data_IF_759778015825
#
_entry.id   IF_759778015825
#
_cell.length_a   1.000
_cell.length_b   1.000
_cell.length_c   1.000
_cell.angle_alpha   90.00
_cell.angle_beta   90.00
_cell.angle_gamma   90.00
#
_symmetry.space_group_name_H-M   'P 1'
#
loop_
_entity.id
_entity.type
_entity.pdbx_description
1 polymer ?
#
# COMPACT_ATOMS: atom_id res chain seq x y z
N UNK A 1 -42.78 -44.16 -14.60
CA UNK A 1 -41.97 -43.22 -15.27
C UNK A 1 -41.50 -43.48 -13.84
N UNK A 2 -39.97 -44.20 -13.72
CA UNK A 2 -38.96 -44.14 -12.75
C UNK A 2 -38.60 -42.69 -12.52
N UNK A 3 -39.11 -42.35 -11.58
CA UNK A 3 -37.76 -41.05 -10.31
C UNK A 3 -36.66 -41.07 -10.25
N UNK A 4 -36.01 -41.19 -10.70
CA UNK A 4 -34.69 -41.48 -10.59
C UNK A 4 -34.25 -39.91 -9.19
N UNK A 5 -34.61 -40.41 -7.86
CA UNK A 5 -33.90 -39.75 -6.77
C UNK A 5 -32.73 -39.80 -6.56
N UNK A 6 -31.61 -38.03 -6.96
CA UNK A 6 -30.53 -37.93 -6.81
C UNK A 6 -30.63 -37.67 -5.39
N UNK A 7 -29.86 -38.94 -4.64
CA UNK A 7 -29.92 -38.53 -3.37
C UNK A 7 -28.00 -37.68 -2.93
N UNK A 8 -28.20 -36.43 -3.21
CA UNK A 8 -27.55 -35.54 -3.08
C UNK A 8 -26.77 -35.98 -1.43
N UNK A 9 -25.64 -36.63 -1.50
CA UNK A 9 -24.78 -36.28 -0.19
C UNK A 9 -24.62 -35.37 0.24
N UNK A 10 -25.81 -34.56 1.84
CA UNK A 10 -25.25 -33.28 2.49
C UNK A 10 -24.20 -33.54 2.52
N UNK A 11 -23.75 -34.33 3.32
CA UNK A 11 -22.06 -34.10 3.46
C UNK A 11 -21.00 -33.80 2.66
N UNK A 12 -21.30 -33.97 1.26
CA UNK A 12 -19.96 -33.59 -0.13
C UNK A 12 -20.46 -32.04 -0.46
N UNK A 13 -21.75 -31.59 -0.02
CA UNK A 13 -21.84 -30.47 -0.42
C UNK A 13 -21.37 -29.32 1.07
N UNK A 14 -21.79 -29.99 1.90
CA UNK A 14 -20.82 -29.10 3.22
C UNK A 14 -19.81 -28.87 3.21
N UNK A 15 -18.47 -29.87 2.64
CA UNK A 15 -17.65 -29.97 2.47
C UNK A 15 -17.06 -28.84 1.43
N UNK A 16 -17.41 -28.58 0.30
CA UNK A 16 -17.33 -28.03 -0.57
C UNK A 16 -17.72 -26.88 -0.47
N UNK A 17 -18.66 -26.38 0.56
CA UNK A 17 -18.78 -24.82 1.08
C UNK A 17 -17.89 -24.47 2.27
N UNK A 18 -17.08 -25.18 2.95
CA UNK A 18 -16.10 -25.40 3.67
C UNK A 18 -14.82 -25.05 3.14
N UNK A 19 -14.63 -25.48 1.83
CA UNK A 19 -13.35 -25.14 1.23
C UNK A 19 -13.33 -23.68 0.18
N UNK A 20 -14.60 -23.07 0.33
CA UNK A 20 -14.82 -21.46 -0.55
C UNK A 20 -14.77 -20.73 0.13
N UNK A 21 -15.02 -20.79 1.78
CA UNK A 21 -14.80 -19.63 2.89
C UNK A 21 -13.03 -19.76 3.41
N UNK A 22 -12.42 -19.95 2.66
CA UNK A 22 -10.61 -19.04 2.89
C UNK A 22 -10.68 -17.82 3.22
N UNK A 23 -10.81 -17.27 4.33
CA UNK A 23 -10.71 -15.73 4.73
C UNK A 23 -9.60 -15.57 3.58
N UNK A 24 -10.16 -14.23 2.75
CA UNK A 24 -9.39 -13.87 1.96
C UNK A 24 -8.28 -12.81 3.07
N UNK A 25 -7.47 -12.89 3.71
CA UNK A 25 -6.77 -12.16 4.52
C UNK A 25 -6.24 -11.11 3.60
N UNK A 26 -6.98 -10.41 3.28
CA UNK A 26 -6.57 -8.87 3.29
C UNK A 26 -5.65 -8.50 3.93
N UNK A 27 -4.75 -8.34 4.06
CA UNK A 27 -3.65 -8.14 4.84
C UNK A 27 -4.32 -6.68 5.47
N UNK A 28 -4.49 -6.34 6.87
CA UNK A 28 -4.65 -5.19 7.05
C UNK A 28 -4.25 -3.64 7.29
N UNK A 29 -5.00 -3.36 6.38
CA UNK A 29 -3.99 -1.85 5.96
C UNK A 29 -3.61 -0.88 7.35
N UNK A 30 -2.46 -0.53 7.24
CA UNK A 30 -1.86 0.03 8.88
C UNK A 30 -1.77 0.99 8.58
N UNK A 31 -2.32 2.21 9.49
CA UNK A 31 -2.44 3.54 9.95
C UNK A 31 -0.91 3.73 9.52
N UNK A 32 0.00 4.34 9.29
CA UNK A 32 1.23 5.18 8.84
C UNK A 32 1.16 6.77 9.74
N UNK A 33 0.77 7.05 9.74
CA UNK A 33 0.90 8.26 10.67
C UNK A 33 1.05 8.34 12.30
N UNK A 34 1.02 6.82 12.86
CA UNK A 34 1.21 6.46 14.25
C UNK A 34 2.91 6.27 14.65
N UNK A 35 3.35 6.27 14.20
CA UNK A 35 4.71 6.14 14.23
C UNK A 35 5.45 7.54 13.59
N UNK A 36 6.48 7.77 14.84
CA UNK A 36 7.28 9.20 14.93
C UNK A 36 8.80 9.06 14.66
N UNK A 37 8.98 10.12 13.80
CA UNK A 37 9.89 10.13 13.13
C UNK A 37 11.05 9.76 13.24
N UNK A 38 11.80 9.59 14.28
CA UNK A 38 12.98 9.76 15.27
C UNK A 38 12.83 7.65 15.45
N UNK A 39 11.53 7.58 15.70
CA UNK A 39 11.85 5.33 15.68
C UNK A 39 11.66 5.43 14.55
N UNK A 40 11.23 5.92 13.18
CA UNK A 40 11.31 5.22 12.06
C UNK A 40 12.89 5.68 11.51
N UNK A 41 14.05 6.14 11.80
CA UNK A 41 15.10 6.57 11.45
C UNK A 41 16.20 5.42 11.91
N UNK A 42 15.38 5.01 13.42
CA UNK A 42 16.31 4.16 14.07
C UNK A 42 16.44 2.22 13.73
N UNK A 43 14.72 2.27 13.24
CA UNK A 43 14.55 1.04 12.68
C UNK A 43 14.63 0.89 10.96
N UNK A 44 15.86 0.29 10.35
CA UNK A 44 15.42 -0.05 8.87
C UNK A 44 14.18 -1.18 8.22
N UNK A 45 13.45 -1.75 9.03
CA UNK A 45 12.33 -2.28 8.76
C UNK A 45 10.95 -1.51 8.63
N UNK A 46 11.09 -0.76 10.35
CA UNK A 46 10.21 0.53 9.94
C UNK A 46 10.01 1.68 9.19
N UNK A 47 11.32 1.97 8.94
CA UNK A 47 11.44 2.77 7.66
C UNK A 47 11.26 2.03 6.30
N UNK A 48 11.15 1.03 6.04
CA UNK A 48 10.67 0.34 4.82
C UNK A 48 9.67 0.40 4.76
N UNK A 49 8.63 0.28 5.87
CA UNK A 49 7.57 -0.42 6.13
C UNK A 49 6.54 1.01 5.92
N UNK A 50 7.47 2.15 6.20
CA UNK A 50 6.39 3.41 6.18
C UNK A 50 6.67 4.08 4.92
N UNK A 51 8.18 3.44 3.90
CA UNK A 51 8.37 3.99 2.51
C UNK A 51 7.43 3.18 1.70
N UNK A 52 7.31 1.97 1.79
CA UNK A 52 6.99 1.36 1.41
C UNK A 52 4.69 2.09 1.08
N UNK A 53 4.49 1.72 2.30
CA UNK A 53 2.97 2.60 2.59
C UNK A 53 2.96 4.03 1.84
N UNK A 54 3.62 4.85 2.34
CA UNK A 54 3.62 6.26 1.44
C UNK A 54 4.08 5.96 0.18
N UNK A 55 4.41 5.31 -0.70
CA UNK A 55 4.43 5.29 -2.05
C UNK A 55 3.52 4.21 -2.76
N UNK A 56 2.85 3.14 -1.77
CA UNK A 56 1.65 2.57 -2.58
C UNK A 56 0.40 3.08 -2.08
N UNK A 57 0.06 3.95 -1.31
CA UNK A 57 -0.86 5.17 -0.76
C UNK A 57 -0.88 6.27 -1.89
N UNK A 58 -0.03 7.12 -2.53
CA UNK A 58 0.60 7.94 -3.21
C UNK A 58 -0.07 7.42 -4.78
N UNK A 59 0.25 6.30 -5.44
CA UNK A 59 -0.29 5.34 -6.31
C UNK A 59 -1.54 5.02 -6.61
N UNK A 60 -1.66 4.73 -5.44
CA UNK A 60 -3.58 4.51 -5.36
C UNK A 60 -4.11 5.67 -5.55
N UNK A 61 -3.78 6.57 -4.65
CA UNK A 61 -4.82 7.60 -5.01
C UNK A 61 -4.44 8.12 -6.34
N UNK A 62 -3.18 8.02 -7.28
CA UNK A 62 -2.90 8.07 -9.02
C UNK A 62 -3.95 7.78 -9.66
N UNK A 63 -3.81 6.21 -9.67
CA UNK A 63 -4.86 5.49 -9.96
C UNK A 63 -6.03 5.88 -10.12
N UNK A 64 -6.94 6.26 -8.62
CA UNK A 64 -8.42 6.18 -8.52
C UNK A 64 -8.47 7.67 -9.26
N UNK A 65 -8.08 8.79 -9.39
CA UNK A 65 -8.88 10.09 -9.79
C UNK A 65 -7.94 10.68 -10.94
N UNK A 66 -7.18 9.75 -11.83
CA UNK A 66 -5.80 10.29 -12.74
C UNK A 66 -7.38 10.38 -13.72
N UNK A 67 -8.47 9.95 -14.19
CA UNK A 67 -9.11 9.70 -15.27
C UNK A 67 -10.35 11.60 -14.90
N UNK A 68 -10.26 11.96 -13.85
CA UNK A 68 -11.10 12.99 -13.53
C UNK A 68 -10.04 14.39 -12.79
N UNK A 69 -8.90 13.89 -12.14
CA UNK A 69 -8.43 15.29 -11.65
C UNK A 69 -6.66 14.93 -11.62
N UNK A 70 -6.31 15.31 -13.69
CA UNK A 70 -4.79 15.17 -13.79
C UNK A 70 -3.73 14.90 -13.30
N UNK A 71 -3.64 16.94 -12.87
CA UNK A 71 -3.18 17.50 -12.27
C UNK A 71 -2.46 17.18 -11.01
N UNK A 72 -4.17 16.75 -10.00
CA UNK A 72 -3.41 16.00 -9.00
C UNK A 72 -3.09 14.65 -8.49
N UNK A 73 -3.75 14.20 -9.51
CA UNK A 73 -2.87 12.92 -9.74
C UNK A 73 -1.57 12.89 -10.49
N UNK A 74 -0.57 13.62 -10.93
CA UNK A 74 0.07 13.79 -11.44
C UNK A 74 1.39 14.12 -9.93
N UNK A 75 1.14 14.98 -9.13
CA UNK A 75 1.47 15.20 -8.00
C UNK A 75 1.34 14.31 -6.92
N UNK A 76 0.97 13.16 -7.11
CA UNK A 76 0.58 12.13 -5.70
C UNK A 76 2.04 11.20 -6.99
N UNK A 77 1.66 10.78 -8.54
CA UNK A 77 2.48 10.30 -8.75
C UNK A 77 4.25 10.44 -8.60
N UNK A 78 4.20 11.81 -8.77
CA UNK A 78 5.88 12.80 -8.28
C UNK A 78 5.91 12.06 -6.70
N UNK A 79 5.24 12.28 -5.73
CA UNK A 79 5.31 11.61 -4.49
C UNK A 79 6.03 10.40 -4.63
N UNK A 80 5.03 9.47 -5.25
CA UNK A 80 5.32 7.68 -4.99
C UNK A 80 6.81 7.83 -5.79
N UNK A 81 7.03 8.33 -6.87
CA UNK A 81 8.40 8.45 -7.36
C UNK A 81 9.30 8.61 -7.10
N UNK A 82 9.30 10.00 -6.30
CA UNK A 82 10.48 10.58 -5.49
C UNK A 82 10.97 9.72 -4.43
N UNK A 83 9.95 9.16 -3.51
CA UNK A 83 10.26 8.29 -2.50
C UNK A 83 10.52 6.73 -3.01
N UNK A 84 10.03 6.15 -4.31
CA UNK A 84 10.56 4.96 -4.47
C UNK A 84 11.78 4.04 -4.26
N UNK A 85 12.96 5.25 -4.95
CA UNK A 85 14.12 4.78 -4.86
C UNK A 85 14.71 4.50 -3.10
N UNK A 86 14.27 5.23 -2.28
CA UNK A 86 14.36 5.24 -0.99
C UNK A 86 14.11 3.64 -0.23
N UNK A 87 12.81 3.31 -0.70
CA UNK A 87 12.25 2.19 -0.17
C UNK A 87 12.72 0.88 -0.62
N UNK A 88 13.57 0.65 -2.37
CA UNK A 88 14.66 -0.06 -2.90
C UNK A 88 16.18 0.03 -2.25
N UNK A 89 16.78 1.17 -1.82
CA UNK A 89 18.05 1.96 -0.88
C UNK A 89 17.82 0.58 0.71
N UNK A 90 16.19 1.16 1.18
CA UNK A 90 16.60 0.14 2.44
C UNK A 90 16.22 -0.87 2.59
N UNK A 91 15.44 -1.76 1.44
CA UNK A 91 14.70 -3.04 1.13
C UNK A 91 16.67 -3.89 0.73
N UNK A 92 17.57 -3.41 0.07
CA UNK A 92 18.57 -3.58 -0.25
C UNK A 92 19.56 -3.88 1.08
N UNK A 93 19.42 -2.76 2.17
CA UNK A 93 20.03 -2.65 3.38
C UNK A 93 19.73 -4.03 4.27
N UNK A 94 18.32 -4.13 4.21
CA UNK A 94 17.76 -5.23 4.93
C UNK A 94 17.94 -6.94 4.42
N UNK A 95 17.77 -7.16 3.19
CA UNK A 95 17.70 -8.23 3.09
C UNK A 95 19.14 -8.95 2.91
N UNK A 96 20.11 -7.65 2.06
CA UNK A 96 21.99 -7.78 2.07
C UNK A 96 21.76 -8.55 0.44
N UNK A 97 20.86 -7.97 -0.29
CA UNK A 97 20.52 -8.26 -2.04
C UNK A 97 21.01 -7.14 -2.88
N UNK A 98 20.97 -7.35 -3.80
CA UNK A 98 21.65 -6.76 -5.07
C UNK A 98 20.21 -5.55 -5.55
N UNK A 99 20.62 -4.64 -6.10
CA UNK A 99 19.57 -3.43 -6.55
C UNK A 99 18.21 -4.50 -7.04
N UNK A 100 18.68 -4.55 -8.45
CA UNK A 100 17.87 -5.47 -9.47
C UNK A 100 17.17 -6.70 -8.64
N UNK A 101 17.44 -7.25 -7.67
CA UNK A 101 16.54 -8.31 -6.60
C UNK A 101 15.73 -7.48 -5.67
N UNK A 102 16.34 -6.57 -4.99
CA UNK A 102 15.76 -5.49 -4.15
C UNK A 102 14.66 -4.68 -5.12
N UNK A 103 14.80 -4.21 -6.41
CA UNK A 103 13.91 -3.62 -7.17
C UNK A 103 12.80 -4.58 -7.57
N UNK A 104 12.77 -5.46 -8.21
CA UNK A 104 11.59 -6.90 -8.04
C UNK A 104 11.03 -6.85 -6.97
N UNK A 105 11.58 -7.22 -5.95
CA UNK A 105 10.72 -7.12 -4.81
C UNK A 105 10.08 -6.10 -4.39
N UNK A 106 10.57 -4.99 -4.50
CA UNK A 106 10.19 -3.66 -3.68
C UNK A 106 8.89 -3.49 -4.87
N UNK A 107 8.99 -3.36 -5.74
CA UNK A 107 7.62 -3.21 -6.78
C UNK A 107 6.71 -4.31 -7.02
N UNK A 108 6.95 -5.61 -6.16
CA UNK A 108 5.59 -6.58 -5.91
C UNK A 108 5.10 -6.20 -4.68
N UNK A 109 5.73 -5.95 -3.69
CA UNK A 109 5.49 -5.69 -2.16
C UNK A 109 4.57 -4.22 -2.58
N UNK A 110 4.87 -2.97 -3.07
CA UNK A 110 4.11 -1.76 -3.40
C UNK A 110 2.93 -2.00 -4.23
N UNK A 111 3.29 -2.89 -5.52
CA UNK A 111 2.02 -3.23 -6.44
C UNK A 111 0.85 -3.61 -5.90
N UNK A 112 1.03 -5.01 -4.81
CA UNK A 112 -0.01 -5.15 -3.56
C UNK A 112 -0.64 -4.51 -2.93
N UNK A 113 0.12 -3.76 -2.25
CA UNK A 113 -0.35 -2.74 -1.41
C UNK A 113 -1.45 -1.67 -1.65
N UNK A 114 -0.86 -1.29 -2.92
CA UNK A 114 -1.33 -0.13 -3.94
C UNK A 114 -2.53 -0.88 -4.14
N UNK A 115 -3.22 -2.03 -4.54
CA UNK A 115 -4.26 -2.73 -4.68
C UNK A 115 -5.09 -2.71 -3.59
N UNK A 116 -4.49 -3.02 -2.59
CA UNK A 116 -5.60 -3.15 -1.32
C UNK A 116 -5.53 -1.73 -0.63
N UNK A 117 -5.05 -0.58 -0.84
CA UNK A 117 -5.52 0.71 -0.88
C UNK A 117 -6.28 1.42 -2.11
N UNK A 118 -6.47 0.57 -2.84
CA UNK A 118 -7.26 1.31 -4.40
C UNK A 118 -8.81 0.87 -3.47
N UNK A 119 -8.54 -0.90 -3.33
CA UNK A 119 -10.05 -1.54 -3.04
C UNK A 119 -10.43 -0.68 -1.82
N UNK A 120 -9.90 -0.71 -0.69
CA UNK A 120 -10.44 0.26 0.77
C UNK A 120 -10.90 1.16 0.40
N UNK A 121 -10.38 1.75 -0.07
CA UNK A 121 -10.89 3.38 -1.11
C UNK A 121 -12.31 3.70 -1.89
N UNK A 122 -12.31 2.20 -2.66
CA UNK A 122 -13.32 1.80 -3.61
C UNK A 122 -14.87 1.99 -2.82
N UNK A 123 -14.44 1.05 -1.44
CA UNK A 123 -15.60 0.70 -0.87
C UNK A 123 -15.73 1.83 0.33
N UNK A 124 -14.87 2.49 0.28
CA UNK A 124 -15.35 3.96 1.01
C UNK A 124 -16.24 4.60 0.44
N UNK A 125 -15.60 4.86 -0.93
CA UNK A 125 -16.65 5.42 -2.21
C UNK A 125 -17.67 4.87 -2.21
N UNK A 126 -18.22 4.15 -2.11
CA UNK A 126 -19.29 3.25 -2.01
C UNK A 126 -20.22 3.72 -0.82
N UNK A 127 -19.67 3.46 0.20
CA UNK A 127 -20.41 3.95 1.61
C UNK A 127 -20.72 5.37 2.04
N UNK A 128 -19.63 5.92 1.69
CA UNK A 128 -19.50 7.11 2.21
C UNK A 128 -19.12 8.42 1.38
N UNK A 129 -19.76 7.77 0.07
CA UNK A 129 -19.70 9.07 -1.37
C UNK A 129 -17.96 10.00 -1.61
N UNK A 130 -17.49 9.13 -0.96
CA UNK A 130 -15.87 9.69 -0.79
C UNK A 130 -14.72 8.86 -0.43
N UNK A 131 -13.56 8.77 -1.31
CA UNK A 131 -12.56 8.06 -0.87
C UNK A 131 -11.27 8.30 0.66
N UNK A 132 -11.81 9.59 0.75
CA UNK A 132 -11.37 9.68 1.76
C UNK A 132 -11.93 10.09 3.62
N UNK A 133 -13.30 10.77 3.25
CA UNK A 133 -14.24 10.97 4.27
C UNK A 133 -14.39 9.52 5.44
N UNK A 134 -13.84 9.82 6.75
CA UNK A 134 -14.23 9.12 7.61
C UNK A 134 -12.92 7.84 7.67
N UNK A 135 -12.40 8.31 7.09
CA UNK A 135 -10.85 6.94 7.06
C UNK A 135 -9.61 7.67 7.49
N UNK A 136 -9.00 6.75 7.50
CA UNK A 136 -7.44 7.54 7.96
C UNK A 136 -6.48 7.71 6.44
N UNK A 137 -7.14 7.69 5.63
CA UNK A 137 -6.02 8.00 4.36
C UNK A 137 -5.48 9.24 4.17
N UNK A 138 -6.53 10.24 4.17
CA UNK A 138 -5.86 12.31 4.14
C UNK A 138 -4.91 12.00 5.04
N UNK A 139 -4.83 11.18 6.31
CA UNK A 139 -4.23 11.57 7.83
C UNK A 139 -2.60 10.94 7.29
N UNK A 140 -2.69 9.62 6.42
CA UNK A 140 -1.39 9.13 6.61
C UNK A 140 -1.30 10.01 4.80
N UNK A 141 -1.49 10.21 3.97
CA UNK A 141 -0.92 11.71 3.04
C UNK A 141 -0.55 12.67 3.55
N UNK A 142 -1.15 12.83 4.30
CA UNK A 142 0.14 14.43 5.04
C UNK A 142 0.97 13.81 5.26
N UNK A 143 1.28 12.69 6.53
CA UNK A 143 1.95 11.82 7.29
C UNK A 143 2.95 11.87 6.33
N UNK A 144 2.94 10.88 4.75
CA UNK A 144 3.59 10.87 3.66
C UNK A 144 4.48 12.21 3.45
N UNK A 145 3.55 13.19 3.22
CA UNK A 145 4.04 14.47 2.60
C UNK A 145 4.95 15.24 3.77
N UNK A 146 5.39 14.98 5.14
CA UNK A 146 6.14 15.29 6.02
C UNK A 146 7.21 13.75 6.28
N UNK A 147 6.78 13.03 5.62
CA UNK A 147 8.52 12.54 5.44
C UNK A 147 9.42 12.49 4.23
N UNK A 148 8.62 12.85 3.04
CA UNK A 148 9.08 13.53 1.71
C UNK A 148 10.02 14.62 2.46
N UNK A 149 9.12 15.49 2.82
CA UNK A 149 9.80 16.78 2.91
C UNK A 149 11.13 16.67 4.18
N UNK A 150 11.27 15.94 4.98
CA UNK A 150 12.11 15.22 5.84
C UNK A 150 13.45 14.71 4.92
N UNK A 151 13.03 13.52 4.11
CA UNK A 151 14.09 13.10 2.93
C UNK A 151 14.74 14.56 2.40
N UNK A 152 13.75 15.59 1.95
CA UNK A 152 14.22 16.34 0.77
C UNK A 152 15.38 17.49 1.49
N UNK A 153 14.72 17.61 2.79
CA UNK A 153 15.50 18.62 3.69
C UNK A 153 17.08 17.74 3.97
N UNK A 154 17.32 16.89 4.08
CA UNK A 154 18.30 15.90 4.57
C UNK A 154 19.27 15.74 3.78
N UNK A 155 18.88 15.66 2.41
CA UNK A 155 19.48 16.05 1.11
C UNK A 155 20.25 17.00 0.73
N UNK A 156 19.34 18.46 0.97
CA UNK A 156 19.84 19.54 0.39
C UNK A 156 21.00 20.19 1.60
N UNK A 157 21.01 19.42 2.87
CA UNK A 157 22.02 20.25 3.54
C UNK A 157 23.37 19.45 3.61
N UNK A 158 22.99 17.96 3.14
CA UNK A 158 24.18 17.08 2.98
C UNK A 158 24.81 17.87 1.67
N UNK A 159 23.84 18.31 0.31
CA UNK A 159 25.00 18.86 -0.53
C UNK A 159 25.36 20.18 -0.12
N UNK A 160 24.83 21.12 0.37
CA UNK A 160 25.64 22.32 1.13
C UNK A 160 26.99 22.17 2.03
N UNK A 161 27.44 20.57 2.33
CA UNK A 161 28.22 20.40 3.48
C UNK A 161 29.21 19.58 2.56
N UNK A 162 29.20 19.19 1.11
CA UNK A 162 30.44 18.74 0.03
C UNK A 162 30.54 19.82 -1.08
#
# INVERSE_FOLDING_TARGET
WKILVIEINMKKILIIFFLLTTPLSAEKIERLGFYNLQEILEDDKLTYKIIKGCVSINSAVTELIKSEHKDLAEEFYKSANYLYPFGVLVLMKIDNVSQQEAEKKYFFDVDTLTKDYMDFMRVNGVINKSFFKGTFIGDDLNFCNEIRAAIETTISETKKNN
#
